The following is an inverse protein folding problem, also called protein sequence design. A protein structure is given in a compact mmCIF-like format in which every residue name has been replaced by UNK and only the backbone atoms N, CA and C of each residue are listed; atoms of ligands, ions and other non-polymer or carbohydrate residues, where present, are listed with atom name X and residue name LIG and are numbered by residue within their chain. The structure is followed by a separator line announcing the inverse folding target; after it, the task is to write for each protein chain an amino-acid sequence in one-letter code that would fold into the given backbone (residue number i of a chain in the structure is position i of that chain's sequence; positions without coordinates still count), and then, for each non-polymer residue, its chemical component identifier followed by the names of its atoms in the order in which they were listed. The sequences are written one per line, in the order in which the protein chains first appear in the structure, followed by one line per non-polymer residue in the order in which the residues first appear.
data_IF_833131072156
#
_entry.id   IF_833131072156
#
_cell.length_a   1.000
_cell.length_b   1.000
_cell.length_c   1.000
_cell.angle_alpha   90.00
_cell.angle_beta   90.00
_cell.angle_gamma   90.00
#
_symmetry.space_group_name_H-M   'P 1'
#
loop_
_entity.id
_entity.type
_entity.pdbx_description
1 polymer ?
#
# COMPACT_ATOMS: atom_id res chain seq x y z
N UNK A 1 -36.01 15.37 -21.31
CA UNK A 1 -35.22 15.44 -22.20
C UNK A 1 -34.95 14.02 -22.88
N UNK A 2 -34.65 13.74 -24.51
CA UNK A 2 -33.73 12.25 -24.50
C UNK A 2 -33.03 13.12 -24.80
N UNK A 3 -31.92 12.00 -24.57
CA UNK A 3 -30.46 12.36 -25.44
C UNK A 3 -30.40 11.49 -26.05
N UNK A 4 -29.88 11.45 -27.75
CA UNK A 4 -30.38 10.16 -28.36
C UNK A 4 -29.41 8.65 -28.51
N UNK A 5 -28.59 9.49 -27.82
CA UNK A 5 -27.47 8.47 -27.51
C UNK A 5 -27.31 7.81 -26.47
N UNK A 6 -28.02 8.28 -25.80
CA UNK A 6 -27.94 7.80 -24.15
C UNK A 6 -29.06 6.55 -24.24
N UNK A 7 -28.77 5.48 -23.43
CA UNK A 7 -29.84 4.20 -23.29
C UNK A 7 -29.58 3.80 -21.87
N UNK A 8 -30.57 3.92 -21.14
CA UNK A 8 -30.93 3.17 -19.76
C UNK A 8 -31.20 2.31 -19.92
N UNK A 9 -30.24 0.81 -19.20
CA UNK A 9 -30.66 -0.49 -19.31
C UNK A 9 -30.72 -0.71 -17.30
N UNK A 10 -31.68 -1.54 -17.19
CA UNK A 10 -32.07 -1.91 -15.65
C UNK A 10 -31.87 -3.02 -15.44
N UNK A 11 -31.28 -3.66 -14.49
CA UNK A 11 -31.58 -4.99 -13.57
C UNK A 11 -32.75 -4.95 -12.81
N UNK A 12 -33.27 -6.78 -13.36
CA UNK A 12 -34.40 -6.58 -12.00
C UNK A 12 -33.96 -7.02 -10.55
N UNK A 13 -32.86 -7.18 -9.92
CA UNK A 13 -32.42 -7.09 -8.68
C UNK A 13 -30.92 -6.80 -8.53
N UNK A 14 -30.90 -6.36 -7.33
CA UNK A 14 -29.32 -6.20 -7.05
C UNK A 14 -28.36 -7.22 -7.23
N UNK A 15 -27.59 -6.96 -8.77
CA UNK A 15 -26.59 -7.57 -9.31
C UNK A 15 -25.39 -7.86 -8.64
N UNK A 16 -24.55 -6.51 -8.49
CA UNK A 16 -23.43 -5.77 -8.04
C UNK A 16 -22.36 -5.09 -9.03
N UNK A 17 -21.59 -4.80 -8.55
CA UNK A 17 -20.84 -4.26 -9.86
C UNK A 17 -20.55 -5.17 -10.96
N UNK A 18 -19.89 -6.16 -11.10
CA UNK A 18 -19.10 -6.91 -11.80
C UNK A 18 -20.20 -7.34 -12.77
N UNK A 19 -21.13 -7.64 -11.95
CA UNK A 19 -22.42 -8.62 -12.84
C UNK A 19 -23.50 -7.56 -14.03
N UNK A 20 -23.50 -6.17 -13.57
CA UNK A 20 -23.95 -4.96 -14.21
C UNK A 20 -23.19 -4.59 -15.23
N UNK A 21 -21.84 -4.59 -15.09
CA UNK A 21 -20.80 -4.87 -15.97
C UNK A 21 -21.53 -5.44 -17.13
N UNK A 22 -21.26 -6.37 -16.99
CA UNK A 22 -21.46 -7.72 -17.92
C UNK A 22 -22.76 -7.74 -18.71
N UNK A 23 -23.91 -7.30 -18.01
CA UNK A 23 -25.19 -6.65 -18.86
C UNK A 23 -24.77 -5.91 -19.53
N UNK A 24 -24.23 -4.69 -19.03
CA UNK A 24 -23.98 -3.61 -20.19
C UNK A 24 -22.81 -3.65 -21.24
N UNK A 25 -21.86 -4.81 -21.25
CA UNK A 25 -20.94 -5.76 -22.24
C UNK A 25 -22.07 -6.55 -23.29
N UNK A 26 -22.85 -7.42 -22.51
CA UNK A 26 -23.62 -8.09 -23.51
C UNK A 26 -24.74 -6.92 -24.41
N UNK A 27 -24.71 -6.16 -23.60
CA UNK A 27 -26.02 -5.43 -25.14
C UNK A 27 -25.62 -4.40 -25.61
N UNK A 28 -23.94 -3.78 -25.45
CA UNK A 28 -23.08 -3.20 -26.19
C UNK A 28 -23.22 -3.84 -27.53
N UNK A 29 -22.80 -2.88 -28.63
CA UNK A 29 -23.03 -3.10 -30.07
C UNK A 29 -21.88 -2.53 -30.55
N UNK A 30 -20.87 -1.15 -30.52
CA UNK A 30 -19.81 -1.13 -30.74
C UNK A 30 -18.16 -2.01 -30.55
N UNK A 31 -17.79 -2.29 -31.28
CA UNK A 31 -16.25 -2.86 -31.55
C UNK A 31 -15.11 -2.94 -30.40
N UNK A 32 -15.12 -1.57 -30.00
CA UNK A 32 -14.46 -1.37 -28.53
C UNK A 32 -15.79 -0.94 -27.34
N UNK A 33 -15.47 -1.99 -26.20
CA UNK A 33 -16.69 -1.70 -25.30
C UNK A 33 -15.46 -0.54 -23.91
N UNK A 34 -16.12 0.41 -23.43
CA UNK A 34 -15.38 1.47 -22.23
C UNK A 34 -15.83 1.57 -21.49
N UNK A 35 -15.74 1.36 -20.22
CA UNK A 35 -16.22 0.88 -19.00
C UNK A 35 -16.05 2.67 -17.77
N UNK A 36 -16.83 3.22 -17.93
CA UNK A 36 -16.54 4.25 -16.57
C UNK A 36 -17.46 4.26 -15.61
N UNK A 37 -16.75 5.00 -14.56
CA UNK A 37 -17.50 4.79 -13.71
C UNK A 37 -18.84 6.09 -13.12
N UNK A 38 -20.07 6.14 -12.93
CA UNK A 38 -21.31 6.66 -12.87
C UNK A 38 -21.01 8.49 -12.65
N UNK A 39 -19.33 8.41 -12.05
CA UNK A 39 -18.81 9.32 -11.23
C UNK A 39 -17.58 9.85 -11.68
N UNK A 40 -17.35 10.03 -12.71
CA UNK A 40 -16.20 10.48 -13.76
C UNK A 40 -16.60 11.75 -14.48
N UNK A 41 -15.46 12.55 -14.98
CA UNK A 41 -15.44 13.25 -15.46
C UNK A 41 -14.10 13.14 -16.40
N UNK A 42 -14.90 13.00 -18.25
CA UNK A 42 -13.68 12.54 -19.03
C UNK A 42 -12.88 13.65 -19.76
N UNK A 43 -11.45 13.71 -19.73
CA UNK A 43 -10.92 15.18 -19.94
C UNK A 43 -10.63 15.10 -21.90
N UNK A 44 -9.82 16.51 -21.75
CA UNK A 44 -9.80 17.20 -23.07
C UNK A 44 -9.28 15.62 -24.47
N UNK A 45 -9.77 15.32 -25.32
CA UNK A 45 -9.21 14.19 -26.26
C UNK A 45 -8.94 13.30 -25.75
N UNK A 46 -9.54 12.04 -24.59
CA UNK A 46 -9.48 11.27 -23.79
C UNK A 46 -9.51 9.80 -24.85
N UNK A 47 -10.67 10.04 -25.94
CA UNK A 47 -10.99 8.99 -26.28
C UNK A 47 -9.68 8.10 -27.50
N UNK A 48 -9.66 9.13 -28.38
CA UNK A 48 -9.11 8.71 -29.71
C UNK A 48 -7.54 8.08 -29.86
N UNK A 49 -6.43 8.76 -28.19
CA UNK A 49 -5.40 7.82 -28.31
C UNK A 49 -5.43 6.31 -27.52
N UNK A 50 -6.80 6.06 -26.36
CA UNK A 50 -7.39 4.70 -26.68
C UNK A 50 -7.37 4.30 -27.15
N UNK A 51 -8.32 4.34 -28.25
CA UNK A 51 -9.26 3.47 -29.36
C UNK A 51 -7.85 3.33 -30.58
N UNK A 52 -6.68 4.34 -30.76
CA UNK A 52 -6.04 3.86 -31.54
C UNK A 52 -4.90 2.93 -31.52
N UNK A 53 -4.72 2.75 -30.13
CA UNK A 53 -3.73 1.52 -29.31
C UNK A 53 -4.16 0.12 -29.28
N UNK A 54 -5.62 0.02 -29.01
CA UNK A 54 -6.32 -0.84 -29.51
C UNK A 54 -6.56 -1.14 -30.83
N UNK A 55 -6.50 -0.28 -31.95
CA UNK A 55 -6.70 -0.81 -33.45
C UNK A 55 -5.53 -0.98 -33.43
N UNK A 56 -4.11 -0.92 -33.08
CA UNK A 56 -2.67 -1.30 -33.60
C UNK A 56 -2.60 -2.88 -32.98
N UNK A 57 -3.43 -2.94 -31.81
CA UNK A 57 -3.23 -4.50 -30.89
C UNK A 57 -4.50 -4.87 -30.49
N UNK A 58 -5.56 -5.67 -31.20
CA UNK A 58 -6.49 -6.10 -30.65
C UNK A 58 -6.86 -6.83 -29.16
N UNK A 59 -5.59 -7.42 -29.12
CA UNK A 59 -5.35 -8.27 -28.05
C UNK A 59 -5.17 -7.34 -26.54
N UNK A 60 -4.79 -5.48 -26.95
CA UNK A 60 -4.27 -5.24 -25.39
C UNK A 60 -5.80 -4.64 -24.73
N UNK A 61 -5.55 -4.11 -23.93
CA UNK A 61 -6.26 -3.42 -22.98
C UNK A 61 -6.18 -2.60 -22.68
N UNK A 62 -6.41 -1.13 -22.42
CA UNK A 62 -6.05 0.41 -22.19
C UNK A 62 -6.88 1.09 -21.43
N UNK A 63 -5.83 1.63 -20.26
CA UNK A 63 -6.50 2.45 -19.16
C UNK A 63 -6.07 3.89 -19.65
N UNK A 64 -7.00 4.94 -19.52
CA UNK A 64 -6.30 6.07 -19.07
C UNK A 64 -6.09 6.26 -17.60
N UNK A 65 -5.22 7.83 -17.67
CA UNK A 65 -5.03 8.17 -16.42
C UNK A 65 -5.94 8.50 -15.67
N UNK A 66 -6.24 7.86 -14.81
CA UNK A 66 -6.74 8.43 -13.41
C UNK A 66 -6.67 9.83 -12.39
N UNK A 67 -7.42 10.58 -12.48
CA UNK A 67 -7.00 11.75 -12.29
C UNK A 67 -8.56 11.70 -10.56
N UNK A 68 -7.94 12.57 -9.96
CA UNK A 68 -8.65 13.26 -8.36
C UNK A 68 -9.46 14.14 -8.58
N UNK A 69 -10.51 13.51 -8.73
CA UNK A 69 -11.53 15.17 -8.29
C UNK A 69 -11.81 14.98 -6.50
N UNK A 70 -11.34 15.97 -6.10
CA UNK A 70 -11.67 16.34 -4.26
C UNK A 70 -13.25 16.05 -4.21
N UNK A 71 -13.54 15.22 -2.93
CA UNK A 71 -14.96 14.91 -2.62
C UNK A 71 -15.35 16.30 -1.42
N UNK A 72 -14.51 16.85 -1.80
CA UNK A 72 -15.01 17.87 -1.00
C UNK A 72 -15.00 19.58 -1.55
N UNK A 73 -13.92 19.71 -2.45
CA UNK A 73 -14.38 21.02 -2.96
C UNK A 73 -14.59 20.35 -4.56
N UNK A 74 -14.35 19.42 -5.00
CA UNK A 74 -14.44 19.19 -6.53
C UNK A 74 -13.03 19.48 -6.89
N UNK A 75 -11.82 19.61 -6.96
CA UNK A 75 -10.66 20.35 -7.24
C UNK A 75 -10.25 18.90 -8.10
N UNK A 76 -9.65 19.41 -9.24
CA UNK A 76 -9.36 18.50 -10.21
C UNK A 76 -7.85 18.32 -9.79
N UNK A 77 -7.18 17.32 -9.69
CA UNK A 77 -5.84 17.09 -9.58
C UNK A 77 -5.16 16.07 -10.18
N UNK A 78 -3.46 15.64 -10.49
CA UNK A 78 -3.31 13.80 -10.49
C UNK A 78 -3.46 13.55 -9.43
N UNK A 79 -3.27 12.15 -9.52
CA UNK A 79 -2.77 11.17 -8.38
C UNK A 79 -1.58 11.52 -8.26
N UNK A 80 -1.05 11.27 -6.54
CA UNK A 80 0.17 11.29 -6.37
C UNK A 80 1.16 10.87 -7.07
N UNK A 81 2.49 11.31 -7.65
CA UNK A 81 3.28 10.49 -8.26
C UNK A 81 2.99 10.36 -9.92
N UNK A 82 1.69 10.65 -10.20
CA UNK A 82 1.31 10.59 -11.78
C UNK A 82 1.47 9.37 -12.10
N UNK A 83 2.02 9.58 -13.49
CA UNK A 83 2.34 7.78 -14.23
C UNK A 83 3.21 6.91 -13.21
N UNK A 84 2.24 6.04 -12.68
CA UNK A 84 2.63 4.94 -12.13
C UNK A 84 2.09 3.05 -12.13
N UNK A 85 2.76 2.40 -12.11
CA UNK A 85 2.53 1.12 -12.16
C UNK A 85 1.88 0.68 -11.26
N UNK A 86 0.33 0.18 -11.62
CA UNK A 86 -0.31 -0.48 -10.44
C UNK A 86 -0.21 -1.61 -10.37
N UNK A 87 -0.16 -1.97 -8.86
CA UNK A 87 0.39 -3.77 -8.23
C UNK A 87 -0.67 -3.94 -7.32
N UNK A 88 0.02 -4.82 -6.31
CA UNK A 88 -0.93 -5.46 -5.13
C UNK A 88 0.14 -5.85 -4.37
N UNK A 89 -0.29 -5.81 -2.75
CA UNK A 89 0.53 -6.20 -1.70
C UNK A 89 -0.34 -7.60 -1.12
N UNK A 90 0.37 -8.32 -0.36
CA UNK A 90 0.32 -9.91 -0.28
C UNK A 90 -0.65 -10.19 0.39
N UNK A 91 -1.78 -9.02 0.77
CA UNK A 91 -2.89 -8.98 1.69
C UNK A 91 -4.05 -8.30 0.10
N UNK A 92 -3.85 -8.61 -0.71
CA UNK A 92 -4.37 -8.27 -2.01
C UNK A 92 -5.33 -7.17 -2.22
N UNK A 93 -4.35 -5.80 -1.37
CA UNK A 93 -4.75 -4.13 -1.98
C UNK A 93 -3.98 -4.09 -3.00
N UNK A 94 -4.50 -2.98 -3.74
CA UNK A 94 -4.39 -2.29 -4.81
C UNK A 94 -2.97 -1.49 -4.48
N UNK A 95 -1.90 -1.47 -5.27
CA UNK A 95 -0.83 -0.08 -5.01
C UNK A 95 -0.85 0.63 -6.43
N UNK A 96 -0.01 1.16 -6.12
CA UNK A 96 1.27 2.09 -6.98
C UNK A 96 2.47 2.23 -6.82
N UNK A 97 3.20 1.63 -7.79
CA UNK A 97 4.57 1.48 -7.59
C UNK A 97 5.25 2.33 -8.75
N UNK A 98 6.60 3.07 -8.30
CA UNK A 98 6.99 3.66 -9.55
C UNK A 98 6.99 2.99 -10.72
N UNK A 99 7.66 3.88 -11.81
CA UNK A 99 8.13 3.15 -12.97
C UNK A 99 10.21 2.88 -12.72
N UNK A 100 9.82 1.83 -12.94
CA UNK A 100 11.07 1.58 -13.16
C UNK A 100 11.89 2.11 -13.87
N UNK A 101 13.61 2.93 -13.60
CA UNK A 101 14.22 3.72 -14.68
C UNK A 101 14.51 3.16 -15.50
N UNK A 102 14.94 1.39 -15.84
CA UNK A 102 15.05 0.19 -16.94
C UNK A 102 13.57 0.88 -17.85
N UNK A 103 12.51 1.05 -17.69
CA UNK A 103 11.13 1.03 -18.17
C UNK A 103 10.68 2.34 -18.39
N UNK A 104 11.80 3.79 -17.94
CA UNK A 104 11.02 4.29 -18.51
C UNK A 104 11.41 4.78 -20.44
N UNK A 105 10.67 5.75 -20.70
CA UNK A 105 10.52 5.93 -22.03
C UNK A 105 11.63 6.99 -22.77
N UNK A 106 11.97 7.48 -23.61
CA UNK A 106 12.69 8.61 -23.64
C UNK A 106 11.49 9.84 -23.65
N UNK A 107 10.35 9.73 -24.51
CA UNK A 107 8.85 10.63 -24.02
C UNK A 107 7.77 9.72 -23.22
N UNK A 108 8.09 10.66 -22.05
CA UNK A 108 7.17 10.42 -20.86
C UNK A 108 5.61 10.44 -21.37
N UNK A 109 5.25 10.71 -22.56
CA UNK A 109 3.88 10.97 -22.52
C UNK A 109 3.26 9.17 -23.28
N UNK A 110 4.29 8.53 -24.11
CA UNK A 110 3.94 7.40 -24.26
C UNK A 110 3.35 6.39 -23.42
N UNK A 111 1.96 5.52 -24.36
CA UNK A 111 1.99 4.15 -23.25
C UNK A 111 3.14 3.62 -22.74
N UNK A 112 2.69 3.03 -21.48
CA UNK A 112 3.82 2.12 -20.77
C UNK A 112 3.17 0.91 -20.38
N UNK A 113 3.98 -0.20 -20.31
CA UNK A 113 3.35 -1.37 -19.47
C UNK A 113 2.73 -1.41 -18.25
N UNK A 114 1.66 -1.41 -17.89
CA UNK A 114 0.99 -2.32 -16.33
C UNK A 114 0.18 -3.05 -15.86
N UNK A 115 1.25 -3.52 -15.28
CA UNK A 115 1.07 -4.52 -14.07
C UNK A 115 -0.71 -5.25 -13.75
N UNK A 116 -1.16 -4.20 -13.14
CA UNK A 116 -2.40 -4.52 -12.45
C UNK A 116 -3.00 -3.30 -12.57
N UNK A 117 -4.17 -3.06 -13.51
CA UNK A 117 -5.17 -1.79 -13.34
C UNK A 117 -5.84 -1.68 -12.10
N UNK A 118 -6.26 0.11 -11.90
CA UNK A 118 -7.15 0.44 -10.92
C UNK A 118 -8.65 -0.38 -11.20
N UNK A 119 -8.82 -0.81 -12.45
CA UNK A 119 -10.24 -1.00 -12.97
C UNK A 119 -10.64 -2.42 -13.05
N UNK A 120 -9.66 -3.35 -12.90
CA UNK A 120 -9.95 -4.64 -12.86
C UNK A 120 -10.26 -5.18 -11.37
N UNK A 121 -9.67 -4.69 -10.57
CA UNK A 121 -10.06 -4.77 -9.13
C UNK A 121 -11.52 -3.74 -8.83
N UNK A 122 -11.94 -3.24 -9.90
CA UNK A 122 -13.06 -2.37 -9.27
C UNK A 122 -14.27 -3.34 -9.62
N UNK A 123 -13.76 -4.78 -9.83
CA UNK A 123 -14.79 -6.01 -9.63
C UNK A 123 -15.09 -6.41 -8.18
N UNK A 124 -13.90 -5.95 -7.63
CA UNK A 124 -13.69 -6.38 -5.83
C UNK A 124 -13.79 -5.61 -4.85
N UNK A 125 -13.48 -4.46 -5.57
CA UNK A 125 -13.10 -2.45 -4.62
C UNK A 125 -13.50 -1.35 -5.28
N UNK A 126 -14.50 -1.07 -4.41
CA UNK A 126 -14.61 0.35 -4.66
C UNK A 126 -13.59 1.50 -4.28
N UNK A 127 -12.75 1.80 -4.87
CA UNK A 127 -12.09 3.03 -4.09
C UNK A 127 -11.74 3.71 -5.06
N UNK A 128 -12.59 5.02 -5.63
CA UNK A 128 -12.65 6.65 -5.46
C UNK A 128 -13.30 6.77 -4.62
N UNK A 129 -12.70 7.98 -4.19
CA UNK A 129 -12.53 8.56 -2.53
C UNK A 129 -14.00 8.72 -2.35
N UNK A 130 -14.63 8.25 -1.48
CA UNK A 130 -16.14 7.84 -1.19
C UNK A 130 -16.70 9.33 -0.49
N UNK A 131 -17.14 10.06 -1.38
CA UNK A 131 -18.27 10.23 -0.91
C UNK A 131 -19.39 10.21 -0.46
N UNK A 132 -19.27 10.20 1.27
CA UNK A 132 -20.07 8.98 2.18
C UNK A 132 -21.28 8.93 1.88
N UNK A 133 -21.77 8.51 0.67
CA UNK A 133 -23.28 7.93 0.60
C UNK A 133 -23.05 6.33 1.48
N UNK A 134 -23.85 6.30 2.50
CA UNK A 134 -24.23 4.68 3.33
C UNK A 134 -24.89 4.62 2.19
N UNK A 135 -24.39 3.68 1.34
CA UNK A 135 -24.98 2.58 0.64
C UNK A 135 -24.93 1.34 1.92
N UNK A 136 -25.73 0.91 2.07
CA UNK A 136 -25.85 -0.52 3.45
C UNK A 136 -25.33 -1.94 2.68
N UNK A 137 -24.15 -1.43 2.65
CA UNK A 137 -23.14 -3.29 2.21
C UNK A 137 -23.49 -4.09 3.05
N UNK A 138 -24.23 -4.88 2.79
CA UNK A 138 -24.76 -6.22 3.96
C UNK A 138 -23.70 -7.47 3.89
N UNK A 139 -22.33 -6.71 3.55
CA UNK A 139 -21.95 -8.40 3.48
C UNK A 139 -19.98 -8.28 3.31
N UNK A 140 -19.44 -7.94 4.21
CA UNK A 140 -18.18 -8.07 4.23
C UNK A 140 -17.36 -9.13 3.80
N UNK A 141 -18.42 -10.40 3.52
CA UNK A 141 -17.92 -12.28 3.40
C UNK A 141 -17.52 -11.94 1.64
N UNK A 142 -18.44 -11.25 1.11
CA UNK A 142 -18.54 -11.31 -0.63
C UNK A 142 -16.74 -10.76 -1.07
N UNK A 143 -16.19 -9.87 -0.39
CA UNK A 143 -15.04 -9.56 -0.51
C UNK A 143 -13.98 -10.56 -0.52
N UNK A 144 -14.44 -11.29 0.56
CA UNK A 144 -13.26 -12.26 0.93
C UNK A 144 -12.76 -13.22 0.17
N UNK A 145 -14.51 -14.04 -0.02
CA UNK A 145 -14.50 -15.38 -0.95
C UNK A 145 -14.07 -14.53 -2.55
N UNK A 146 -14.50 -12.81 -3.09
CA UNK A 146 -14.01 -13.12 -4.38
C UNK A 146 -12.48 -13.31 -4.95
N UNK A 147 -11.77 -12.37 -3.65
CA UNK A 147 -10.11 -12.63 -3.86
C UNK A 147 -9.63 -13.83 -3.27
N UNK A 148 -10.64 -15.01 -2.42
CA UNK A 148 -9.83 -16.09 -2.54
C UNK A 148 -10.26 -16.96 -4.19
N UNK A 149 -11.69 -16.61 -5.28
CA UNK A 149 -11.84 -17.13 -6.43
C UNK A 149 -11.02 -16.63 -7.19
N UNK A 150 -10.38 -15.32 -6.75
CA UNK A 150 -8.96 -15.01 -8.47
C UNK A 150 -7.84 -16.04 -7.59
N UNK A 151 -7.74 -16.10 -6.25
CA UNK A 151 -6.00 -16.52 -6.08
C UNK A 151 -6.22 -18.15 -6.77
N UNK A 152 -7.21 -18.66 -6.01
CA UNK A 152 -7.22 -20.70 -6.54
C UNK A 152 -7.48 -20.85 -8.02
N UNK A 153 -8.12 -19.56 -8.90
CA UNK A 153 -8.17 -20.28 -10.38
C UNK A 153 -6.70 -19.42 -10.79
N UNK A 154 -5.82 -18.17 -10.14
CA UNK A 154 -5.12 -17.63 -11.11
C UNK A 154 -3.61 -17.78 -10.76
N UNK A 155 -3.38 -17.31 -9.57
CA UNK A 155 -2.26 -17.35 -8.44
C UNK A 155 -1.38 -18.52 -8.45
N UNK A 156 -1.84 -19.23 -8.75
CA UNK A 156 -1.10 -20.81 -8.70
C UNK A 156 -0.50 -21.18 -7.62
N UNK A 157 1.28 -21.34 -7.04
CA UNK A 157 1.28 -21.80 -5.71
C UNK A 157 1.71 -20.04 -4.94
N UNK A 158 1.53 -19.05 -6.00
CA UNK A 158 1.47 -17.61 -4.92
C UNK A 158 0.15 -17.62 -4.05
N UNK A 159 -1.02 -17.99 -4.52
CA UNK A 159 -1.92 -18.04 -3.83
C UNK A 159 -1.58 -17.95 -2.02
N UNK A 160 -0.27 -19.09 -1.81
CA UNK A 160 -0.37 -19.42 -0.37
C UNK A 160 0.53 -18.59 0.63
N UNK A 161 0.96 -17.66 -0.25
CA UNK A 161 1.31 -16.09 0.12
C UNK A 161 0.52 -15.10 0.78
N UNK A 162 -0.74 -15.37 0.12
CA UNK A 162 -1.93 -14.44 0.17
C UNK A 162 -2.64 -15.02 1.73
N UNK A 163 -2.00 -16.16 1.54
CA UNK A 163 -3.22 -17.32 2.99
C UNK A 163 -2.48 -17.22 4.07
N UNK A 164 -0.71 -16.82 3.86
CA UNK A 164 0.35 -16.74 5.54
C UNK A 164 -0.37 -15.23 5.49
N UNK A 165 -0.55 -14.34 4.79
CA UNK A 165 -1.07 -12.70 5.43
C UNK A 165 -2.27 -12.69 5.64
N UNK A 166 -3.34 -13.74 5.22
CA UNK A 166 -4.86 -13.63 6.08
C UNK A 166 -4.86 -14.99 6.23
N UNK A 167 -4.88 -15.86 7.28
CA UNK A 167 -5.04 -17.04 7.64
C UNK A 167 -6.46 -17.43 7.67
N UNK A 168 -7.06 -16.38 7.56
CA UNK A 168 -8.78 -16.92 7.76
C UNK A 168 -9.62 -17.42 6.01
N UNK A 169 -8.22 -16.81 5.36
CA UNK A 169 -8.62 -17.61 3.58
C UNK A 169 -8.77 -19.28 3.59
N UNK A 170 -7.76 -19.71 4.71
CA UNK A 170 -7.45 -21.14 4.12
C UNK A 170 -9.22 -21.96 4.30
N UNK A 171 -9.85 -21.63 5.89
CA UNK A 171 -10.90 -22.25 6.07
C UNK A 171 -12.42 -21.61 4.66
N UNK A 172 -11.81 -20.17 4.38
CA UNK A 172 -13.46 -19.81 3.88
C UNK A 172 -13.42 -20.56 2.42
N UNK A 173 -14.72 -20.96 2.20
CA UNK A 173 -14.99 -21.80 0.90
C UNK A 173 -15.24 -20.99 -0.45
N UNK A 174 -14.38 -21.39 -1.44
CA UNK A 174 -14.58 -19.95 -2.76
C UNK A 174 -15.74 -20.31 -3.80
N UNK A 175 -16.61 -21.63 -3.25
CA UNK A 175 -17.63 -22.45 -4.25
C UNK A 175 -16.91 -23.22 -5.13
N UNK A 176 -18.20 -23.48 -5.82
CA UNK A 176 -17.70 -23.98 -7.76
C UNK A 176 -16.69 -22.97 -8.20
N UNK A 177 -15.45 -23.30 -8.83
CA UNK A 177 -14.84 -22.87 -9.68
C UNK A 177 -14.24 -23.71 -10.52
N UNK A 178 -14.74 -24.65 -11.12
CA UNK A 178 -14.44 -25.73 -12.34
C UNK A 178 -14.38 -24.96 -14.09
N UNK A 179 -15.53 -24.51 -14.09
CA UNK A 179 -15.64 -23.53 -15.39
C UNK A 179 -14.73 -22.45 -15.46
N UNK A 180 -13.85 -21.43 -14.50
CA UNK A 180 -12.86 -20.45 -14.50
C UNK A 180 -11.51 -21.25 -14.45
N UNK A 181 -11.38 -22.45 -14.20
CA UNK A 181 -10.17 -23.60 -14.27
C UNK A 181 -10.05 -24.03 -15.89
N UNK A 182 -11.28 -24.34 -15.91
CA UNK A 182 -11.67 -24.88 -17.84
C UNK A 182 -11.37 -23.89 -18.90
N UNK A 183 -11.73 -22.82 -18.17
CA UNK A 183 -11.48 -21.56 -19.03
C UNK A 183 -10.09 -21.16 -18.90
N UNK A 184 -9.15 -21.13 -18.25
CA UNK A 184 -7.72 -20.77 -17.92
C UNK A 184 -6.97 -21.97 -18.57
N UNK A 185 -7.62 -23.19 -18.73
CA UNK A 185 -6.75 -24.17 -19.62
C UNK A 185 -6.49 -24.14 -20.73
N UNK A 186 -8.21 -23.93 -21.65
CA UNK A 186 -8.61 -23.86 -22.68
C UNK A 186 -8.29 -22.23 -23.71
N UNK A 187 -7.68 -21.13 -22.60
CA UNK A 187 -6.98 -20.53 -23.43
C UNK A 187 -5.63 -20.51 -23.02
N UNK A 188 -4.99 -21.16 -22.81
CA UNK A 188 -3.08 -21.90 -22.88
C UNK A 188 -3.16 -20.88 -22.11
N UNK A 189 -3.26 -20.29 -20.95
CA UNK A 189 -2.39 -19.33 -20.10
C UNK A 189 -0.92 -19.83 -20.06
N UNK A 190 -0.39 -18.79 -19.92
CA UNK A 190 1.15 -18.69 -18.67
C UNK A 190 0.79 -18.76 -17.01
N UNK A 191 1.79 -19.33 -16.97
CA UNK A 191 1.37 -19.56 -14.85
C UNK A 191 2.00 -18.15 -14.48
N UNK A 192 1.45 -18.06 -13.46
CA UNK A 192 1.44 -16.99 -12.22
C UNK A 192 2.82 -16.57 -12.39
N UNK A 193 3.86 -17.87 -12.10
CA UNK A 193 4.90 -17.70 -11.73
C UNK A 193 6.13 -17.08 -13.01
N UNK A 194 5.63 -16.86 -14.16
CA UNK A 194 5.96 -16.22 -15.01
C UNK A 194 5.33 -15.13 -15.53
N UNK A 195 4.16 -14.52 -14.64
CA UNK A 195 3.63 -13.51 -14.68
C UNK A 195 4.42 -12.54 -13.23
N UNK A 196 4.81 -13.41 -12.74
CA UNK A 196 5.79 -12.59 -11.41
C UNK A 196 7.13 -12.24 -12.27
N UNK A 197 7.94 -13.34 -12.70
CA UNK A 197 8.84 -13.00 -13.14
C UNK A 197 9.03 -12.14 -14.71
N UNK A 198 7.79 -12.25 -15.68
CA UNK A 198 8.13 -11.08 -16.49
C UNK A 198 7.75 -10.10 -16.83
N UNK A 199 6.28 -9.95 -16.00
CA UNK A 199 5.29 -9.11 -16.17
C UNK A 199 5.44 -8.05 -14.92
N UNK A 200 5.61 -8.56 -13.40
CA UNK A 200 5.19 -7.96 -12.49
C UNK A 200 6.56 -8.21 -11.50
N UNK A 201 7.83 -8.20 -12.57
CA UNK A 201 9.38 -8.21 -11.67
C UNK A 201 9.58 -7.28 -10.83
N UNK A 202 9.07 -6.08 -10.76
CA UNK A 202 9.38 -4.51 -9.66
C UNK A 202 8.45 -5.22 -8.58
N UNK A 203 7.38 -5.53 -9.21
CA UNK A 203 6.30 -5.97 -8.03
C UNK A 203 7.31 -6.29 -6.45
N UNK A 204 7.94 -7.52 -6.08
CA UNK A 204 8.69 -7.81 -5.24
C UNK A 204 9.43 -6.93 -4.43
N UNK A 205 9.96 -6.14 -5.06
CA UNK A 205 11.26 -4.74 -5.10
C UNK A 205 10.03 -3.94 -3.77
N UNK A 206 8.73 -3.94 -3.83
CA UNK A 206 8.08 -3.28 -3.41
C UNK A 206 7.44 -3.63 -2.31
N UNK A 207 6.69 -5.18 -2.69
CA UNK A 207 5.85 -5.93 -1.98
C UNK A 207 6.54 -7.44 -1.74
N UNK A 208 7.38 -8.15 -0.95
CA UNK A 208 8.08 -9.21 -1.17
C UNK A 208 6.74 -9.82 -0.59
N UNK A 209 7.04 -11.22 -1.40
CA UNK A 209 5.57 -12.68 -0.75
C UNK A 209 6.08 -12.84 0.46
N UNK A 210 7.78 -12.93 0.57
CA UNK A 210 8.44 -13.19 2.28
C UNK A 210 9.26 -11.76 2.54
N UNK A 211 8.48 -10.89 3.39
CA UNK A 211 8.94 -9.13 4.09
C UNK A 211 10.52 -10.30 4.77
N UNK A 212 11.88 -9.48 4.66
CA UNK A 212 12.56 -9.67 5.29
C UNK A 212 12.85 -9.16 6.79
N UNK A 213 13.73 -9.72 7.49
CA UNK A 213 13.36 -9.61 8.90
C UNK A 213 13.65 -8.21 9.12
N UNK A 214 13.22 -7.96 10.58
CA UNK A 214 12.86 -6.27 11.09
C UNK A 214 14.58 -6.42 11.65
N UNK A 215 15.01 -4.78 11.72
CA UNK A 215 16.35 -5.12 11.88
C UNK A 215 16.55 -4.31 13.65
N UNK A 216 15.40 -4.01 14.42
CA UNK A 216 14.95 -3.73 15.43
C UNK A 216 13.89 -3.95 16.45
N UNK A 217 13.19 -4.11 17.30
CA UNK A 217 12.10 -4.43 17.88
C UNK A 217 11.81 -4.49 19.27
N UNK A 218 10.98 -3.88 19.82
CA UNK A 218 10.45 -4.03 21.43
C UNK A 218 10.19 -2.66 22.07
N UNK A 219 10.64 -2.12 22.99
CA UNK A 219 10.33 -0.92 23.80
C UNK A 219 11.80 -0.38 22.84
N UNK A 220 11.30 0.84 22.76
CA UNK A 220 12.62 2.32 22.60
C UNK A 220 13.00 2.95 23.70
N UNK A 221 13.97 2.38 24.67
CA UNK A 221 14.43 3.24 25.72
C UNK A 221 15.26 4.44 25.46
N UNK A 222 15.09 5.37 26.41
CA UNK A 222 16.25 6.82 25.96
C UNK A 222 16.56 6.17 27.43
N UNK A 223 18.96 6.25 27.13
CA UNK A 223 19.43 6.20 27.77
C UNK A 223 19.47 7.27 29.22
N UNK A 224 19.68 8.41 28.74
CA UNK A 224 19.42 9.58 29.41
C UNK A 224 18.30 9.69 30.58
N UNK A 225 17.44 9.49 30.33
CA UNK A 225 16.20 9.48 31.53
C UNK A 225 15.78 7.94 31.94
N UNK A 226 15.97 6.89 30.86
CA UNK A 226 15.39 5.37 31.22
C UNK A 226 13.97 5.63 31.12
N UNK A 227 13.14 6.38 30.16
CA UNK A 227 12.28 6.37 29.97
C UNK A 227 12.19 6.17 28.45
N UNK A 228 10.52 5.49 28.04
CA UNK A 228 10.52 4.96 26.77
C UNK A 228 9.77 5.86 25.93
N UNK A 229 9.96 5.34 24.54
CA UNK A 229 8.78 5.84 24.01
C UNK A 229 7.64 5.40 23.42
N UNK A 230 6.24 6.29 23.52
CA UNK A 230 5.12 5.60 23.69
C UNK A 230 4.34 6.75 22.43
N UNK A 231 3.38 5.80 21.96
CA UNK A 231 2.33 6.54 21.16
C UNK A 231 1.08 6.00 21.93
N UNK A 232 0.02 7.40 22.40
CA UNK A 232 -1.68 6.93 22.58
C UNK A 232 -2.36 6.75 21.79
N UNK A 233 -2.13 7.58 20.04
CA UNK A 233 -2.95 6.64 19.18
C UNK A 233 -2.61 6.44 17.98
N UNK A 234 -3.34 5.42 17.26
CA UNK A 234 -2.24 5.25 15.78
C UNK A 234 -2.73 5.33 14.99
N UNK A 235 -2.95 7.29 14.37
CA UNK A 235 -3.78 7.85 13.76
C UNK A 235 -2.13 8.67 13.14
N UNK A 236 -2.10 8.85 11.61
CA UNK A 236 -1.39 10.03 11.08
C UNK A 236 -1.43 11.28 11.79
N UNK A 237 -0.68 12.41 12.23
CA UNK A 237 -0.57 13.18 13.27
C UNK A 237 0.01 12.96 14.73
N UNK A 238 0.09 11.56 14.79
CA UNK A 238 -0.19 11.57 16.02
C UNK A 238 1.14 12.24 16.65
N UNK A 239 1.66 12.08 18.05
CA UNK A 239 2.72 12.64 18.71
C UNK A 239 3.64 11.03 19.53
N UNK A 240 5.14 11.08 19.35
CA UNK A 240 5.62 10.03 19.93
C UNK A 240 5.92 11.11 21.27
N UNK A 241 5.59 10.49 22.17
CA UNK A 241 6.17 10.82 23.99
C UNK A 241 6.98 10.41 24.30
N UNK A 242 7.51 10.65 25.49
CA UNK A 242 8.18 9.66 26.56
C UNK A 242 7.38 9.39 27.69
N UNK A 243 7.23 8.39 28.53
CA UNK A 243 6.81 7.69 29.26
C UNK A 243 7.00 6.37 30.21
N UNK A 244 6.80 6.28 31.10
CA UNK A 244 7.46 5.11 31.77
C UNK A 244 7.27 3.58 31.54
N UNK A 245 8.27 3.05 30.79
CA UNK A 245 8.88 1.69 30.78
C UNK A 245 7.44 1.49 31.00
N UNK A 246 6.73 -0.01 30.11
CA UNK A 246 5.77 -1.06 30.46
C UNK A 246 6.17 -2.07 29.72
N UNK A 247 7.07 -3.24 31.33
CA UNK A 247 7.53 -4.35 30.87
C UNK A 247 5.99 -4.95 30.86
N UNK A 248 5.79 -6.26 29.96
CA UNK A 248 4.76 -6.94 29.87
C UNK A 248 4.83 -8.21 30.99
N UNK A 249 4.53 -7.30 32.38
CA UNK A 249 4.46 -8.66 33.69
C UNK A 249 3.21 -9.10 33.81
N UNK A 250 2.85 -10.22 33.00
CA UNK A 250 1.63 -11.16 33.35
C UNK A 250 0.19 -10.69 33.13
N UNK A 251 0.14 -9.45 32.34
CA UNK A 251 -1.33 -9.21 32.15
C UNK A 251 -1.68 -8.34 30.64
N UNK A 252 -2.29 -9.19 29.92
CA UNK A 252 -2.61 -9.42 28.55
C UNK A 252 -3.26 -7.89 27.76
N UNK A 253 -2.64 -7.11 28.09
CA UNK A 253 -2.59 -5.89 27.29
C UNK A 253 -1.00 -5.59 26.93
N UNK A 254 -0.58 -5.30 26.01
CA UNK A 254 0.63 -4.30 25.34
C UNK A 254 0.03 -3.36 25.81
N UNK A 255 0.65 -2.40 26.04
CA UNK A 255 0.45 -0.76 25.62
C UNK A 255 0.70 -1.20 24.40
N UNK A 256 0.07 -1.52 23.18
CA UNK A 256 0.46 -1.65 21.95
C UNK A 256 1.29 -0.25 21.53
N UNK A 257 1.28 0.80 21.89
CA UNK A 257 2.25 1.93 21.72
C UNK A 257 3.73 2.16 22.37
N UNK A 258 3.60 1.64 23.00
CA UNK A 258 5.21 1.32 23.49
C UNK A 258 5.89 -0.03 22.64
N UNK A 259 5.17 -0.93 21.83
CA UNK A 259 6.20 -1.97 20.91
C UNK A 259 6.12 -1.30 19.46
N UNK A 260 7.46 -1.22 19.29
CA UNK A 260 7.86 -0.42 17.68
C UNK A 260 8.79 -1.55 17.12
N UNK A 261 8.40 -1.45 16.10
CA UNK A 261 9.55 -2.33 14.78
C UNK A 261 10.47 -1.44 14.05
N UNK A 262 11.39 -1.60 13.83
CA UNK A 262 12.29 -1.12 13.13
C UNK A 262 12.51 -2.04 12.03
N UNK A 263 11.69 -1.42 10.69
CA UNK A 263 11.77 -2.56 9.70
C UNK A 263 12.52 -2.73 8.42
N UNK A 264 12.32 -3.48 7.63
CA UNK A 264 13.04 -4.38 6.55
C UNK A 264 12.77 -3.07 5.72
N UNK A 265 12.42 -1.87 5.62
CA UNK A 265 12.19 -0.82 5.05
C UNK A 265 13.35 0.52 5.56
N UNK A 266 13.49 0.45 5.99
CA UNK A 266 14.17 1.17 7.19
C UNK A 266 13.61 2.45 7.67
N UNK A 267 12.41 1.90 7.83
CA UNK A 267 11.43 2.85 8.90
C UNK A 267 10.77 1.85 10.50
N UNK A 268 10.18 3.04 10.82
CA UNK A 268 10.02 2.81 12.35
C UNK A 268 8.10 2.60 12.49
N UNK A 269 8.12 1.76 12.48
CA UNK A 269 6.18 1.67 12.98
C UNK A 269 5.75 0.89 14.10
N UNK A 270 4.78 1.11 14.71
CA UNK A 270 4.04 0.55 16.27
C UNK A 270 3.55 -0.97 15.77
N UNK A 271 3.77 -1.48 16.46
CA UNK A 271 3.79 -3.48 16.86
C UNK A 271 5.00 -4.34 16.62
N UNK A 272 4.59 -5.59 16.71
CA UNK A 272 5.48 -6.56 16.61
C UNK A 272 5.75 -6.74 15.23
N UNK A 273 7.28 -7.28 14.61
CA UNK A 273 7.43 -7.15 13.40
C UNK A 273 6.28 -7.74 12.20
N UNK A 274 5.41 -8.88 12.70
CA UNK A 274 4.74 -9.37 11.53
C UNK A 274 3.21 -9.14 11.95
N UNK A 275 3.39 -7.81 13.06
CA UNK A 275 1.59 -6.95 13.43
C UNK A 275 2.10 -5.99 13.31
N UNK A 276 2.99 -5.35 12.21
CA UNK A 276 3.14 -3.54 12.46
C UNK A 276 1.95 -2.94 12.14
N UNK A 277 1.18 -2.03 12.56
CA UNK A 277 0.84 -0.64 11.59
C UNK A 277 1.37 0.29 10.57
N UNK A 278 0.27 0.41 9.60
CA UNK A 278 0.41 1.14 8.23
C UNK A 278 0.81 2.40 8.39
N UNK A 279 1.54 3.01 9.77
CA UNK A 279 1.88 4.12 10.27
C UNK A 279 3.47 4.15 11.11
N UNK A 280 4.15 4.70 10.12
CA UNK A 280 5.97 5.43 10.29
C UNK A 280 5.62 6.25 11.02
N UNK A 281 7.62 6.61 11.77
CA UNK A 281 7.63 7.50 12.28
C UNK A 281 8.12 8.43 10.76
N UNK A 282 7.60 9.99 11.31
CA UNK A 282 7.88 10.69 10.42
C UNK A 282 8.19 12.32 10.90
N UNK A 283 9.43 12.52 10.43
CA UNK A 283 10.78 14.27 10.64
C UNK A 283 10.33 14.79 9.61
N UNK A 284 9.89 16.61 9.52
CA UNK A 284 9.90 17.05 8.45
C UNK A 284 10.88 17.99 8.40
N UNK A 285 11.74 18.32 9.90
CA UNK A 285 12.91 19.10 9.67
C UNK A 285 13.82 18.78 11.29
N UNK A 286 14.58 19.84 11.15
CA UNK A 286 16.01 19.25 11.78
C UNK A 286 15.72 19.89 13.17
N UNK A 287 14.30 20.09 13.45
CA UNK A 287 13.62 20.98 14.61
C UNK A 287 12.24 20.48 14.85
N UNK A 288 11.89 19.61 13.75
CA UNK A 288 10.50 19.06 14.55
C UNK A 288 10.25 18.16 15.15
N UNK A 289 8.63 18.09 16.01
CA UNK A 289 8.15 16.85 16.81
C UNK A 289 8.72 15.67 15.29
N UNK A 290 8.86 14.73 16.26
CA UNK A 290 8.98 13.10 15.70
C UNK A 290 7.29 12.56 15.87
N UNK A 291 6.44 12.47 14.44
CA UNK A 291 5.31 12.37 14.44
C UNK A 291 5.19 11.17 13.88
N UNK A 292 3.77 10.33 13.98
CA UNK A 292 2.85 9.02 13.13
C UNK A 292 2.64 10.17 12.00
N UNK A 293 2.78 9.53 10.47
CA UNK A 293 2.25 9.95 9.31
C UNK A 293 1.63 8.01 8.75
N UNK A 294 1.08 8.08 7.78
CA UNK A 294 0.80 7.18 6.60
C UNK A 294 2.37 6.22 6.24
N UNK A 295 2.10 5.08 6.17
CA UNK A 295 3.73 4.90 5.92
C UNK A 295 3.69 4.56 3.76
N UNK A 296 4.62 5.27 3.39
CA UNK A 296 4.38 5.14 1.94
C UNK A 296 6.29 4.00 1.50
N UNK A 297 6.61 3.86 2.13
CA UNK A 297 7.72 3.31 1.83
C UNK A 297 8.77 3.65 0.66
N UNK A 298 8.64 5.21 0.57
CA UNK A 298 9.39 5.40 -0.16
C UNK A 298 10.59 6.28 0.46
N UNK A 299 11.26 5.53 1.53
CA UNK A 299 12.27 6.58 2.67
C UNK A 299 11.72 8.09 2.68
N UNK A 300 12.44 8.89 2.56
CA UNK A 300 12.61 10.24 2.29
C UNK A 300 12.56 10.78 3.52
N UNK A 301 11.46 11.44 4.50
CA UNK A 301 10.90 11.90 5.74
C UNK A 301 10.52 10.31 6.89
N UNK A 302 10.64 9.49 6.25
CA UNK A 302 10.48 8.25 7.26
C UNK A 302 11.66 7.35 6.93
N UNK A 303 12.84 7.65 6.33
CA UNK A 303 14.32 6.95 6.88
C UNK A 303 14.85 6.85 7.81
N UNK A 304 15.20 6.00 8.78
CA UNK A 304 15.82 6.50 9.37
C UNK A 304 16.99 4.96 9.20
N UNK A 305 17.89 5.92 10.23
CA UNK A 305 19.56 4.81 10.60
C UNK A 305 19.44 5.00 12.06
N UNK A 306 19.73 3.41 12.45
CA UNK A 306 20.19 2.97 14.06
C UNK A 306 21.70 2.87 13.96
N UNK A 307 22.08 4.05 14.43
CA UNK A 307 23.73 3.86 14.24
C UNK A 307 24.50 3.16 15.65
N UNK A 308 25.91 3.08 15.93
CA UNK A 308 26.77 2.44 16.87
C UNK A 308 26.33 3.13 17.67
N UNK A 309 26.84 4.40 17.43
CA UNK A 309 26.31 5.53 19.55
C UNK A 309 24.72 5.42 19.44
N UNK A 310 23.97 4.48 19.14
CA UNK A 310 22.85 4.41 19.34
C UNK A 310 21.86 5.69 19.24
N UNK A 311 22.40 6.40 18.30
CA UNK A 311 21.39 7.77 17.20
C UNK A 311 20.24 6.98 16.62
N UNK A 312 19.49 7.79 16.45
CA UNK A 312 17.83 7.27 15.80
C UNK A 312 18.55 8.56 14.57
N UNK A 313 19.56 8.21 13.73
CA UNK A 313 19.53 9.50 12.64
C UNK A 313 18.98 9.25 11.32
N UNK A 314 18.06 10.49 11.24
CA UNK A 314 17.44 10.87 10.07
C UNK A 314 18.04 11.68 8.98
N UNK A 315 18.56 10.59 7.89
CA UNK A 315 19.25 11.53 6.77
C UNK A 315 18.61 12.92 6.08
N UNK A 316 17.52 12.55 5.87
CA UNK A 316 16.71 13.24 5.03
C UNK A 316 17.13 14.73 5.73
N UNK A 317 16.61 15.24 7.10
CA UNK A 317 17.49 16.51 7.80
C UNK A 317 18.71 16.53 7.95
N UNK A 318 19.73 15.51 8.47
CA UNK A 318 20.75 15.20 8.83
C UNK A 318 20.62 16.02 10.09
N UNK A 319 19.75 15.56 11.13
CA UNK A 319 19.53 15.31 12.56
C UNK A 319 19.37 14.39 13.16
N UNK A 320 19.49 13.91 14.27
CA UNK A 320 19.02 13.11 15.49
C UNK A 320 17.39 13.00 16.24
N UNK A 321 17.13 11.92 16.59
CA UNK A 321 15.85 12.01 17.50
C UNK A 321 16.66 12.06 19.02
N UNK A 322 15.97 13.19 19.71
CA UNK A 322 16.25 13.83 21.34
C UNK A 322 15.28 13.85 21.67
N UNK A 323 15.62 13.76 23.04
CA UNK A 323 14.20 14.09 24.16
C UNK A 323 14.07 15.14 25.10
N UNK A 324 13.49 15.27 25.51
CA UNK A 324 12.93 16.45 26.97
C UNK A 324 12.31 15.82 27.83
N UNK A 325 12.71 15.44 28.86
CA UNK A 325 12.30 14.52 30.18
C UNK A 325 11.06 15.68 30.69
N UNK A 326 11.32 16.73 31.14
CA UNK A 326 10.59 17.93 31.68
C UNK A 326 9.24 18.11 30.60
N UNK A 327 9.39 18.13 29.22
CA UNK A 327 8.21 18.39 28.41
C UNK A 327 7.83 17.19 27.78
N UNK A 328 8.35 15.74 28.41
CA UNK A 328 7.67 14.47 27.88
C UNK A 328 7.75 14.37 26.41
N UNK A 329 8.48 14.60 25.62
CA UNK A 329 8.86 14.86 24.16
C UNK A 329 9.74 14.29 23.62
N UNK A 330 9.42 13.83 22.28
CA UNK A 330 10.32 13.48 21.22
C UNK A 330 10.59 14.58 20.15
N UNK A 331 11.55 14.64 20.02
CA UNK A 331 11.95 15.83 18.69
C UNK A 331 13.10 15.63 17.71
N UNK A 332 13.44 16.39 16.76
CA UNK A 332 14.56 16.13 16.00
C UNK A 332 15.42 17.46 16.87
N UNK A 333 16.89 16.94 17.06
CA UNK A 333 17.88 18.09 17.26
C UNK A 333 19.39 17.75 16.29
N UNK A 334 20.35 18.43 16.44
CA UNK A 334 21.60 18.44 15.96
C UNK A 334 21.99 17.32 16.78
N UNK A 335 22.86 16.44 16.08
CA UNK A 335 23.06 14.90 16.30
C UNK A 335 24.43 15.09 16.90
N UNK A 336 24.69 14.69 18.37
CA UNK A 336 25.24 14.94 19.81
C UNK A 336 25.76 13.48 20.25
N UNK A 337 26.68 12.53 19.53
CA UNK A 337 27.22 11.05 19.71
C UNK A 337 27.28 11.56 21.46
N UNK A 338 27.59 12.02 22.10
CA UNK A 338 27.87 11.31 23.95
C UNK A 338 26.99 12.27 24.13
N UNK A 339 25.39 12.71 23.59
CA UNK A 339 24.16 13.62 24.38
C UNK A 339 23.18 11.99 24.78
N UNK A 340 23.01 12.23 26.37
CA UNK A 340 22.42 10.80 26.84
C UNK A 340 20.77 10.62 26.07
N UNK A 341 20.54 11.85 25.71
CA UNK A 341 19.18 12.34 25.31
C UNK A 341 18.77 11.85 24.24
N UNK A 342 19.72 11.36 23.25
CA UNK A 342 19.93 10.85 21.80
C UNK A 342 20.11 9.37 21.88
N UNK A 343 20.54 9.19 22.67
CA UNK A 343 21.06 7.65 22.91
C UNK A 343 19.56 6.66 23.42
N UNK A 344 19.49 5.84 22.45
CA UNK A 344 18.01 5.05 22.57
C UNK A 344 18.66 3.55 22.14
N UNK A 345 17.72 2.46 23.03
CA UNK A 345 18.25 1.34 23.05
C UNK A 345 16.59 1.00 22.64
N UNK A 346 16.83 -0.29 22.02
CA UNK A 346 15.49 -1.28 21.62
C UNK A 346 15.88 -2.29 22.38
N UNK A 347 15.04 -2.95 22.65
CA UNK A 347 14.95 -4.65 23.10
C UNK A 347 15.29 -5.51 22.45
N UNK A 348 15.22 -5.49 21.33
CA UNK A 348 16.37 -6.81 20.21
C UNK A 348 16.16 -6.41 19.40
N UNK A 349 17.58 -6.60 18.68
CA UNK A 349 18.46 -6.13 17.74
C UNK A 349 18.63 -7.25 16.88
N UNK A 350 18.79 -6.72 15.32
CA UNK A 350 19.26 -7.67 14.48
C UNK A 350 20.72 -7.03 13.94
N UNK A 351 22.13 -7.69 14.83
CA UNK A 351 23.34 -6.87 14.03
C UNK A 351 23.42 -6.67 12.45
N UNK A 352 23.24 -7.68 11.77
CA UNK A 352 23.74 -8.06 10.83
C UNK A 352 22.81 -7.54 9.74
N UNK A 353 21.36 -7.03 9.96
CA UNK A 353 20.63 -6.20 9.29
C UNK A 353 20.93 -4.92 9.45
N UNK A 354 21.52 -4.31 10.14
CA UNK A 354 21.96 -2.48 11.08
C UNK A 354 22.97 -2.95 10.25
N UNK A 355 24.01 -3.61 10.37
CA UNK A 355 25.16 -3.18 9.45
C UNK A 355 24.85 -3.16 8.30
N UNK A 356 24.00 -4.03 7.35
CA UNK A 356 23.60 -3.63 6.15
C UNK A 356 23.23 -2.27 5.69
N UNK A 357 22.00 -2.08 6.79
CA UNK A 357 21.49 -0.89 6.63
C UNK A 357 22.57 0.62 6.81
N UNK A 358 23.69 0.51 7.13
CA UNK A 358 24.64 1.55 7.91
C UNK A 358 25.79 1.01 6.96
N UNK A 359 25.76 0.44 5.89
CA UNK A 359 26.71 0.44 4.74
C UNK A 359 26.61 1.75 3.81
N UNK A 360 27.78 2.62 3.98
CA UNK A 360 27.95 3.90 2.97
C UNK A 360 27.69 5.27 3.40
N UNK A 361 27.40 4.62 4.62
CA UNK A 361 27.08 5.84 5.96
C UNK A 361 28.20 6.54 6.33
N UNK A 362 29.33 5.96 5.98
CA UNK A 362 30.73 6.82 7.07
C UNK A 362 31.54 7.79 6.18
#
# INVERSE_FOLDING_TARGET
MRIPKVRILRTKKREGLIRTRLLGATAAKGEVITFLDSHCEANVNWLPPLLDRIAQNRKTIVCPMIDVIDHDHFGYDTQAGDAMRGAFDWEMYYKRIPIPPEMKRNDPTEPFENIYDEIWPLALWSKSFIMKYYYHFTKRFDRLQNLKRVAEVWMDEYAEYVYQHRPEYRHLSAGDMTAQKELRSRLSCKNFRWFMSEVAWDLPRHYPPVEPPAAAWGEIRNVGSGMCMEIKHFVSGSPIRLESCVKSRGEVSWSHGQVLTFGWREDIRVGEPNHTRKVCFDAVSHNSPVTLYDCHGMKGNQLWRYRKDKSLYHPVSNSCIDSSTSERRVFMNTCDPTSLSQQWLFERTNATVLEHFNRGTD
#
